data_IF_947267261214
#
_entry.id   IF_947267261214
#
_cell.length_a   1.000
_cell.length_b   1.000
_cell.length_c   1.000
_cell.angle_alpha   90.00
_cell.angle_beta   90.00
_cell.angle_gamma   90.00
#
_symmetry.space_group_name_H-M   'P 1'
#
loop_
_entity.id
_entity.type
_entity.pdbx_description
1 polymer ?
#
# COMPACT_ATOMS: atom_id res chain seq x y z
N UNK A 1 -20.90 53.41 20.77
CA UNK A 1 -21.57 52.53 20.03
C UNK A 1 -22.57 52.58 20.90
N UNK A 2 -24.20 51.87 20.59
CA UNK A 2 -25.10 51.91 21.27
C UNK A 2 -25.25 50.34 21.74
N UNK A 3 -25.66 50.08 22.55
CA UNK A 3 -25.91 48.72 22.78
C UNK A 3 -27.13 47.74 21.67
N UNK A 4 -27.34 48.46 21.31
CA UNK A 4 -28.20 47.99 19.99
C UNK A 4 -27.67 47.93 18.39
N UNK A 5 -26.50 48.81 18.55
CA UNK A 5 -25.78 49.42 17.42
C UNK A 5 -24.47 47.59 17.85
N UNK A 6 -24.06 47.65 18.78
CA UNK A 6 -23.19 46.52 19.12
C UNK A 6 -23.73 45.20 19.00
N UNK A 7 -24.98 44.91 18.62
CA UNK A 7 -25.87 43.50 18.97
C UNK A 7 -25.70 43.25 17.60
N UNK A 8 -26.63 44.59 16.64
CA UNK A 8 -26.85 44.41 14.94
C UNK A 8 -25.23 43.68 14.78
N UNK A 9 -24.05 44.58 15.31
CA UNK A 9 -22.98 44.66 14.37
C UNK A 9 -22.61 42.95 14.50
N UNK A 10 -22.90 42.20 15.88
CA UNK A 10 -22.50 41.05 16.25
C UNK A 10 -23.14 40.10 15.46
N UNK A 11 -24.20 40.29 15.06
CA UNK A 11 -25.50 38.98 14.74
C UNK A 11 -25.01 39.61 12.83
N UNK A 12 -24.68 40.47 12.24
CA UNK A 12 -24.10 40.37 11.05
C UNK A 12 -22.83 39.94 10.83
N UNK A 13 -21.55 39.46 11.84
CA UNK A 13 -20.88 39.23 11.58
C UNK A 13 -20.65 37.97 12.04
N UNK A 14 -21.51 37.32 12.63
CA UNK A 14 -22.14 36.17 13.25
C UNK A 14 -22.65 35.57 11.66
N UNK A 15 -23.26 35.95 11.12
CA UNK A 15 -24.42 35.65 10.01
C UNK A 15 -23.55 35.72 8.63
N UNK A 16 -22.32 36.38 8.47
CA UNK A 16 -21.27 36.56 7.49
C UNK A 16 -20.10 35.30 7.28
N UNK A 17 -19.95 35.02 8.75
CA UNK A 17 -18.70 34.14 9.36
C UNK A 17 -19.72 32.66 8.90
N UNK A 18 -21.35 32.59 9.05
CA UNK A 18 -22.15 31.15 8.54
C UNK A 18 -21.94 30.97 7.21
N UNK A 19 -22.24 32.39 6.67
CA UNK A 19 -22.84 32.25 5.31
C UNK A 19 -21.18 31.83 4.62
N UNK A 20 -19.77 32.54 5.05
CA UNK A 20 -18.93 32.25 4.62
C UNK A 20 -18.43 30.42 4.65
N UNK A 21 -18.44 29.88 6.01
CA UNK A 21 -18.59 28.10 6.30
C UNK A 21 -19.65 27.65 5.19
N UNK A 22 -20.63 28.31 5.56
CA UNK A 22 -22.01 27.61 4.37
C UNK A 22 -21.42 27.34 2.86
N UNK A 23 -20.67 28.65 2.17
CA UNK A 23 -20.17 28.48 0.67
C UNK A 23 -18.85 27.49 1.04
N UNK A 24 -17.88 27.25 1.96
CA UNK A 24 -16.74 26.50 2.00
C UNK A 24 -17.18 25.18 2.12
N UNK A 25 -18.45 24.48 2.89
CA UNK A 25 -18.58 23.37 3.13
C UNK A 25 -19.93 22.85 1.52
N UNK A 26 -20.35 24.19 1.03
CA UNK A 26 -21.42 24.08 -0.32
C UNK A 26 -20.01 23.40 -1.38
N UNK A 27 -18.67 23.95 -1.43
CA UNK A 27 -17.99 23.95 -2.42
C UNK A 27 -17.21 22.41 -2.36
N UNK A 28 -16.78 22.20 -1.01
CA UNK A 28 -16.66 20.56 -0.65
C UNK A 28 -17.47 19.56 -0.89
N UNK A 29 -18.71 20.10 -0.52
CA UNK A 29 -19.74 18.89 -0.95
C UNK A 29 -19.88 18.71 -2.49
N UNK A 30 -20.25 19.70 -3.20
CA UNK A 30 -20.60 19.74 -4.30
C UNK A 30 -18.79 18.94 -5.48
N UNK A 31 -17.70 19.31 -4.84
CA UNK A 31 -16.50 19.14 -5.62
C UNK A 31 -16.17 17.53 -5.44
N UNK A 32 -16.66 17.25 -4.03
CA UNK A 32 -16.12 16.26 -3.31
C UNK A 32 -14.60 15.42 -3.21
N UNK A 33 -13.30 16.47 -3.18
CA UNK A 33 -12.63 15.94 -3.64
C UNK A 33 -11.97 14.47 -3.14
N UNK A 34 -12.50 13.96 -1.80
CA UNK A 34 -12.40 12.71 -1.45
C UNK A 34 -12.99 11.73 -1.86
N UNK A 35 -14.07 11.65 -2.83
CA UNK A 35 -15.32 10.90 -3.61
C UNK A 35 -15.78 10.17 -2.21
N UNK A 36 -16.05 11.29 -1.21
CA UNK A 36 -16.93 10.42 0.13
C UNK A 36 -18.09 10.08 -0.34
N UNK A 37 -18.56 11.39 -0.96
CA UNK A 37 -20.59 10.81 -1.36
C UNK A 37 -20.31 10.28 -2.82
N UNK A 38 -19.65 10.55 -3.49
CA UNK A 38 -20.10 10.14 -4.86
C UNK A 38 -18.57 10.12 -5.63
N UNK A 39 -18.54 9.38 -6.54
CA UNK A 39 -17.15 9.56 -7.70
C UNK A 39 -17.89 10.99 -8.84
N UNK A 40 -16.92 11.52 -9.69
CA UNK A 40 -16.85 12.13 -10.11
C UNK A 40 -17.62 11.95 -11.59
N UNK A 41 -18.64 12.53 -12.28
CA UNK A 41 -19.13 12.23 -13.32
C UNK A 41 -18.85 12.82 -14.66
N UNK A 42 -18.45 13.89 -14.18
CA UNK A 42 -18.54 15.21 -15.21
C UNK A 42 -16.68 15.87 -15.05
N UNK A 43 -16.18 15.04 -14.60
CA UNK A 43 -14.59 15.75 -14.92
C UNK A 43 -13.79 14.29 -14.59
N UNK A 44 -12.94 14.35 -14.82
CA UNK A 44 -11.44 13.42 -14.43
C UNK A 44 -11.70 13.72 -12.94
N UNK A 45 -11.45 12.23 -12.19
CA UNK A 45 -11.11 12.09 -10.62
C UNK A 45 -9.47 12.97 -10.92
N UNK A 46 -8.94 13.16 -9.73
CA UNK A 46 -7.82 13.90 -9.42
C UNK A 46 -7.59 13.52 -8.01
N UNK A 47 -6.15 12.93 -7.97
CA UNK A 47 -5.86 11.81 -7.15
C UNK A 47 -4.51 12.33 -6.39
N UNK A 48 -4.61 12.96 -4.72
CA UNK A 48 -3.74 13.62 -4.00
C UNK A 48 -3.20 12.73 -2.82
N UNK A 49 -4.18 11.84 -2.14
CA UNK A 49 -4.12 11.05 -0.71
C UNK A 49 -4.40 9.97 -0.75
N UNK A 50 -4.20 9.05 -0.82
CA UNK A 50 -4.46 6.92 -0.37
C UNK A 50 -5.58 6.97 0.64
N UNK A 51 -4.87 7.96 1.79
CA UNK A 51 -5.88 7.70 3.17
C UNK A 51 -6.86 8.75 3.07
N UNK A 52 -7.51 9.44 2.70
CA UNK A 52 -7.92 10.21 2.56
C UNK A 52 -9.05 9.56 0.95
N UNK A 53 -8.56 9.30 0.55
CA UNK A 53 -9.47 8.91 -0.82
C UNK A 53 -9.76 7.34 -0.95
N UNK A 54 -9.18 6.63 -0.63
CA UNK A 54 -9.98 5.10 -0.02
C UNK A 54 -11.15 5.22 0.16
N UNK A 55 -11.63 5.22 1.32
CA UNK A 55 -12.49 5.34 1.96
C UNK A 55 -14.03 5.79 0.90
N UNK A 56 -13.91 6.92 0.03
CA UNK A 56 -14.52 7.39 -0.81
C UNK A 56 -14.31 6.10 -2.49
N UNK A 57 -13.19 5.54 -2.32
CA UNK A 57 -12.85 4.75 -3.45
C UNK A 57 -14.35 3.49 -3.27
N UNK A 58 -13.55 3.17 -1.95
CA UNK A 58 -14.22 1.54 -1.40
C UNK A 58 -16.17 2.11 -1.49
N UNK A 59 -16.26 2.85 -1.37
CA UNK A 59 -17.39 3.29 -1.22
C UNK A 59 -18.66 3.17 -2.07
N UNK A 60 -17.60 3.75 -3.38
CA UNK A 60 -18.44 4.88 -4.56
C UNK A 60 -18.05 3.11 -5.96
N UNK A 61 -17.71 2.51 -5.18
CA UNK A 61 -16.74 1.51 -6.80
C UNK A 61 -17.06 -0.26 -5.77
N UNK A 62 -17.75 -1.10 -6.26
CA UNK A 62 -18.10 -2.32 -6.12
C UNK A 62 -16.81 -3.06 -6.87
N UNK A 63 -16.33 -3.96 -6.57
CA UNK A 63 -14.94 -5.03 -7.68
C UNK A 63 -15.65 -6.54 -6.76
N UNK A 64 -15.12 -7.58 -7.49
CA UNK A 64 -15.50 -8.99 -7.33
C UNK A 64 -13.62 -9.19 -6.69
N UNK A 65 -12.68 -8.74 -7.13
CA UNK A 65 -11.45 -8.89 -6.45
C UNK A 65 -10.70 -7.52 -6.05
N UNK A 66 -10.29 -7.27 -4.89
CA UNK A 66 -9.71 -6.44 -3.98
C UNK A 66 -8.38 -6.64 -3.68
N UNK A 67 -7.78 -5.88 -4.47
CA UNK A 67 -5.61 -5.55 -3.99
C UNK A 67 -5.60 -4.69 -3.47
N UNK A 68 -5.19 -5.28 -1.93
CA UNK A 68 -5.01 -4.54 -0.51
C UNK A 68 -3.82 -4.24 -0.54
N UNK A 69 -2.79 -3.49 -0.19
CA UNK A 69 -1.25 -3.54 0.64
C UNK A 69 -0.83 -1.92 0.73
N UNK A 70 0.37 -1.74 0.67
CA UNK A 70 1.71 -0.58 1.25
C UNK A 70 1.84 -0.26 -0.22
N UNK A 71 2.63 0.32 -0.29
CA UNK A 71 3.34 1.10 -1.42
C UNK A 71 3.95 0.09 -2.77
N UNK A 72 3.68 -1.11 -2.13
CA UNK A 72 4.27 -2.13 -2.85
C UNK A 72 3.14 -2.12 -4.18
N UNK A 73 2.25 -2.16 -3.88
CA UNK A 73 1.14 -2.50 -4.58
C UNK A 73 0.55 -0.89 -5.45
N UNK A 74 0.87 -0.07 -5.17
CA UNK A 74 0.51 1.09 -5.83
C UNK A 74 0.85 1.51 -7.34
N UNK A 75 1.55 0.44 -7.87
CA UNK A 75 2.21 0.43 -9.21
C UNK A 75 1.19 -0.76 -9.87
N UNK A 76 0.34 -1.44 -9.01
CA UNK A 76 -0.79 -2.30 -10.05
C UNK A 76 -1.72 -1.46 -10.45
N UNK A 77 -2.53 -2.15 -11.75
CA UNK A 77 -3.89 -1.60 -12.17
C UNK A 77 -4.90 -2.53 -11.84
N UNK A 78 -6.09 -1.95 -11.26
CA UNK A 78 -7.05 -2.71 -10.75
C UNK A 78 -7.64 -3.36 -11.69
N UNK A 79 -7.51 -3.13 -12.84
CA UNK A 79 -8.17 -3.62 -14.12
C UNK A 79 -7.81 -4.97 -14.37
N UNK A 80 -6.39 -4.71 -14.45
CA UNK A 80 -5.46 -6.56 -14.35
C UNK A 80 -6.00 -7.39 -13.31
N UNK A 81 -6.00 -6.72 -12.48
CA UNK A 81 -6.18 -7.47 -10.96
C UNK A 81 -7.63 -8.31 -11.14
N UNK A 82 -8.83 -7.26 -11.73
CA UNK A 82 -10.11 -8.63 -12.00
C UNK A 82 -9.94 -9.39 -13.30
N UNK A 83 -8.99 -8.50 -14.47
CA UNK A 83 -9.13 -9.48 -15.49
C UNK A 83 -8.10 -11.17 -15.57
N UNK A 84 -7.20 -11.08 -14.45
CA UNK A 84 -6.57 -12.64 -14.11
C UNK A 84 -7.11 -13.00 -13.22
N UNK A 85 -8.08 -13.03 -12.29
CA UNK A 85 -9.35 -12.97 -11.32
C UNK A 85 -10.58 -13.58 -11.73
N UNK A 86 -10.35 -12.87 -12.97
CA UNK A 86 -12.07 -13.34 -13.52
C UNK A 86 -13.31 -12.57 -12.51
N UNK A 87 -12.92 -11.06 -12.66
CA UNK A 87 -14.06 -10.37 -12.50
C UNK A 87 -13.92 -9.08 -12.71
N UNK A 88 -14.61 -7.66 -11.66
CA UNK A 88 -14.35 -6.64 -11.84
C UNK A 88 -12.86 -6.38 -10.83
N UNK A 89 -11.43 -6.03 -10.86
CA UNK A 89 -10.93 -5.51 -10.14
C UNK A 89 -10.54 -4.00 -9.44
N UNK A 90 -10.08 -3.76 -8.19
CA UNK A 90 -9.76 -3.06 -7.67
C UNK A 90 -8.65 -3.13 -6.68
N UNK A 91 -7.90 -1.71 -6.84
CA UNK A 91 -6.29 -1.54 -6.18
C UNK A 91 -7.00 -0.58 -4.84
N UNK A 92 -6.39 -1.19 -3.91
CA UNK A 92 -6.02 -0.30 -2.79
C UNK A 92 -5.20 0.09 -2.24
N UNK A 93 -4.69 1.40 -2.04
CA UNK A 93 -3.05 1.29 -1.42
C UNK A 93 -2.68 2.16 -0.17
N UNK A 94 -2.45 1.96 0.89
CA UNK A 94 -2.11 2.94 2.51
C UNK A 94 -0.46 2.48 2.21
N UNK A 95 0.37 3.49 1.59
CA UNK A 95 1.93 3.52 1.54
C UNK A 95 2.30 3.54 2.89
N UNK A 96 3.12 2.38 3.00
CA UNK A 96 3.92 2.68 4.41
C UNK A 96 2.84 2.49 5.77
N UNK A 97 1.22 1.88 5.09
CA UNK A 97 0.82 1.28 5.94
C UNK A 97 0.92 0.58 6.92
N UNK A 98 0.01 1.16 8.54
CA UNK A 98 0.27 -0.21 9.38
C UNK A 98 -0.67 -1.39 9.07
N UNK A 99 -1.13 -2.04 9.91
CA UNK A 99 -1.98 -3.23 10.12
C UNK A 99 -3.20 -2.44 10.65
N UNK A 100 -3.50 -1.62 11.41
CA UNK A 100 -4.70 -0.95 11.81
C UNK A 100 -5.68 -0.58 10.92
N UNK A 101 -3.91 0.46 9.67
CA UNK A 101 -5.02 1.32 9.01
C UNK A 101 -5.29 0.36 7.77
N UNK A 102 -4.91 -0.75 7.56
CA UNK A 102 -5.51 -2.42 7.23
C UNK A 102 -6.99 -2.73 7.01
N UNK A 103 -6.70 -3.26 8.37
CA UNK A 103 -8.21 -3.42 9.09
C UNK A 103 -9.34 -2.25 8.96
N UNK A 104 -8.81 -0.84 8.94
CA UNK A 104 -10.16 -0.11 9.24
C UNK A 104 -10.52 0.05 7.35
N UNK A 105 -9.56 0.05 6.48
CA UNK A 105 -9.86 -0.38 4.72
C UNK A 105 -10.76 -1.47 4.79
N UNK A 106 -10.15 -2.88 5.08
CA UNK A 106 -10.93 -4.04 4.94
C UNK A 106 -12.04 -4.05 5.71
N UNK A 107 -12.83 -3.27 7.08
CA UNK A 107 -14.34 -3.58 7.83
C UNK A 107 -14.79 -2.29 7.02
N UNK A 108 -14.40 -1.49 6.22
CA UNK A 108 -15.19 -0.52 5.60
C UNK A 108 -15.76 -1.45 3.88
N UNK A 109 -14.68 -1.74 3.42
CA UNK A 109 -14.67 -2.52 2.73
C UNK A 109 -15.81 -3.75 2.48
N UNK A 110 -15.93 -4.46 3.47
CA UNK A 110 -16.79 -5.83 3.35
C UNK A 110 -18.08 -5.26 3.93
N UNK A 111 -17.91 -3.68 4.92
CA UNK A 111 -19.57 -3.36 4.61
C UNK A 111 -20.33 -2.80 4.06
N UNK A 112 -19.62 -2.67 3.21
CA UNK A 112 -20.14 -1.69 1.94
C UNK A 112 -19.83 -2.53 0.85
N UNK A 113 -19.34 -3.32 0.38
CA UNK A 113 -18.96 -4.16 -1.14
C UNK A 113 -18.12 -4.65 -0.79
N UNK A 114 -18.53 -6.34 0.13
CA UNK A 114 -17.59 -7.09 0.47
C UNK A 114 -16.91 -8.10 -1.38
N UNK A 115 -15.82 -8.22 -1.37
CA UNK A 115 -15.33 -9.06 -2.79
C UNK A 115 -15.34 -10.20 -2.49
N UNK A 116 -15.35 -11.22 -3.66
CA UNK A 116 -15.36 -12.23 -3.44
C UNK A 116 -13.90 -12.99 -2.94
N UNK A 117 -13.29 -12.06 -3.23
CA UNK A 117 -11.16 -12.15 -3.07
C UNK A 117 -10.98 -10.98 -2.65
N UNK A 118 -9.75 -11.13 -1.77
CA UNK A 118 -8.62 -10.46 -1.68
C UNK A 118 -7.58 -10.75 -1.32
N UNK A 119 -6.66 -10.19 -2.57
CA UNK A 119 -4.96 -10.19 -2.81
C UNK A 119 -4.84 -8.86 -1.26
N UNK A 120 -3.38 -9.70 -0.73
CA UNK A 120 -3.39 -8.60 0.70
C UNK A 120 -1.53 -9.24 0.58
N UNK A 121 -1.03 -8.08 -0.17
CA UNK A 121 0.49 -7.50 0.28
C UNK A 121 1.25 -8.00 1.57
N UNK A 122 1.77 -8.98 2.06
CA UNK A 122 2.44 -9.35 2.98
C UNK A 122 3.93 -8.64 3.08
N UNK A 123 3.90 -7.46 3.23
CA UNK A 123 5.26 -6.92 3.18
C UNK A 123 6.17 -6.64 4.75
N UNK A 124 7.45 -7.81 4.33
CA UNK A 124 8.60 -8.40 5.04
C UNK A 124 8.62 -6.92 5.97
N UNK A 125 8.42 -5.99 5.72
CA UNK A 125 9.27 -4.33 6.69
C UNK A 125 8.27 -3.91 7.46
N UNK A 126 6.98 -4.87 6.64
CA UNK A 126 5.66 -3.84 7.75
C UNK A 126 5.08 -5.17 8.58
N UNK A 127 5.13 -6.51 8.08
CA UNK A 127 4.67 -7.13 8.73
C UNK A 127 5.68 -7.59 10.30
N UNK A 128 6.79 -7.00 9.99
CA UNK A 128 7.81 -7.49 11.39
C UNK A 128 7.98 -5.94 12.56
N UNK A 129 6.71 -4.77 11.65
CA UNK A 129 6.53 -3.60 12.59
C UNK A 129 6.01 -3.10 13.90
N UNK A 130 6.82 -2.79 14.46
CA UNK A 130 5.67 -2.45 15.78
C UNK A 130 4.16 -1.92 15.70
N UNK A 131 3.39 -2.55 15.80
CA UNK A 131 1.71 -2.20 15.46
C UNK A 131 1.47 -0.76 16.18
N UNK A 132 2.54 -0.15 17.38
CA UNK A 132 2.46 0.82 17.99
C UNK A 132 2.32 2.12 17.43
N UNK A 133 3.28 2.01 16.19
CA UNK A 133 3.42 2.77 15.50
C UNK A 133 2.34 3.54 14.45
N UNK A 134 2.27 4.55 14.16
CA UNK A 134 1.60 5.48 13.77
C UNK A 134 2.17 6.24 12.21
N UNK A 135 2.16 6.08 11.01
CA UNK A 135 2.92 7.05 9.62
C UNK A 135 1.79 8.10 9.24
N UNK A 136 0.65 7.48 9.41
CA UNK A 136 -0.40 8.79 9.13
C UNK A 136 -1.38 8.55 9.45
N UNK A 137 -2.13 10.21 9.64
CA UNK A 137 -3.14 9.59 10.58
C UNK A 137 -4.55 9.70 9.40
N UNK A 138 -4.93 8.46 9.57
CA UNK A 138 -6.29 7.98 8.78
C UNK A 138 -7.54 8.68 9.04
N UNK A 139 -7.97 9.23 8.34
CA UNK A 139 -9.14 10.16 8.79
C UNK A 139 -10.55 9.61 9.27
N UNK A 140 -10.12 8.94 10.61
CA UNK A 140 -11.64 7.97 10.63
C UNK A 140 -13.21 8.47 10.77
N UNK A 141 -13.20 9.85 10.54
CA UNK A 141 -14.50 10.26 9.96
C UNK A 141 -14.95 9.68 9.02
N UNK A 142 -14.17 9.47 7.69
CA UNK A 142 -14.30 9.22 6.70
C UNK A 142 -14.92 7.61 6.18
N UNK A 143 -14.21 6.87 7.50
CA UNK A 143 -14.13 4.77 7.74
C UNK A 143 -15.12 4.81 8.18
N UNK A 144 -15.96 5.81 9.24
CA UNK A 144 -17.06 5.50 9.92
C UNK A 144 -18.37 5.68 9.27
N UNK A 145 -19.63 5.51 9.68
CA UNK A 145 -21.06 5.41 9.56
C UNK A 145 -21.95 6.83 10.28
N UNK A 146 -21.18 7.93 11.07
CA UNK A 146 -21.51 8.77 11.68
C UNK A 146 -21.53 9.93 10.74
N UNK A 147 -22.66 10.60 10.16
CA UNK A 147 -22.84 11.70 9.10
C UNK A 147 -23.02 12.57 9.73
N UNK A 148 -23.02 12.70 11.46
CA UNK A 148 -22.95 13.98 12.29
C UNK A 148 -21.66 14.67 11.95
N UNK A 149 -20.36 13.67 12.24
CA UNK A 149 -18.99 14.14 12.21
C UNK A 149 -18.70 14.14 10.55
N UNK A 150 -19.47 14.56 9.65
CA UNK A 150 -18.63 15.05 8.47
C UNK A 150 -18.91 16.44 8.53
N UNK A 151 -19.22 17.46 9.06
CA UNK A 151 -18.79 18.46 9.57
C UNK A 151 -17.31 18.66 9.33
N UNK A 152 -16.20 17.56 9.80
CA UNK A 152 -15.01 17.35 9.99
C UNK A 152 -14.62 17.42 8.35
N UNK A 153 -15.22 16.88 7.23
CA UNK A 153 -15.05 16.65 5.97
C UNK A 153 -15.17 17.99 5.05
N UNK A 154 -16.57 18.66 5.50
CA UNK A 154 -16.93 19.79 4.49
C UNK A 154 -16.61 20.80 5.19
N UNK A 155 -15.79 20.99 6.32
CA UNK A 155 -15.63 22.34 7.25
C UNK A 155 -14.04 21.99 7.08
N UNK A 156 -13.04 21.26 6.91
CA UNK A 156 -11.75 21.19 6.68
C UNK A 156 -11.14 21.94 5.96
N UNK A 157 -9.96 22.99 6.34
CA UNK A 157 -9.21 23.61 5.55
C UNK A 157 -8.31 22.71 4.14
N UNK A 158 -7.78 21.14 4.47
CA UNK A 158 -7.53 20.40 3.17
C UNK A 158 -8.46 20.24 2.42
N UNK A 159 -9.35 19.53 2.66
CA UNK A 159 -10.97 19.82 1.74
C UNK A 159 -10.95 20.70 0.93
N UNK A 160 -11.32 21.55 1.74
CA UNK A 160 -11.54 22.52 0.95
C UNK A 160 -10.51 23.32 -0.46
N UNK A 161 -8.40 23.10 0.09
CA UNK A 161 -8.19 23.48 -1.16
C UNK A 161 -7.49 22.13 -1.83
N UNK A 162 -8.29 21.43 -1.76
CA UNK A 162 -7.71 19.50 -2.39
C UNK A 162 -9.00 19.94 -3.45
N UNK A 163 -10.34 20.55 -2.83
CA UNK A 163 -11.69 21.00 -3.90
C UNK A 163 -11.23 22.07 -5.14
N UNK A 164 -10.42 22.94 -4.22
CA UNK A 164 -9.93 24.10 -5.42
C UNK A 164 -9.00 23.63 -6.12
N UNK A 165 -8.10 22.54 -5.88
CA UNK A 165 -6.75 22.06 -6.55
C UNK A 165 -7.69 21.25 -7.88
N UNK A 166 -8.52 20.43 -7.63
CA UNK A 166 -9.11 19.75 -8.87
C UNK A 166 -9.92 20.70 -9.30
N UNK A 167 -10.79 21.61 -8.98
CA UNK A 167 -11.66 22.20 -10.18
C UNK A 167 -10.09 23.14 -11.18
N UNK A 168 -8.94 23.55 -10.66
CA UNK A 168 -7.93 24.07 -11.20
C UNK A 168 -6.68 22.84 -12.13
N UNK A 169 -6.86 22.12 -11.19
CA UNK A 169 -6.21 21.17 -12.30
C UNK A 169 -7.06 19.85 -13.28
N UNK A 170 -8.34 20.39 -13.73
CA UNK A 170 -8.98 19.23 -15.07
C UNK A 170 -7.88 19.29 -15.77
N UNK A 171 -7.33 20.24 -16.75
CA UNK A 171 -6.64 20.59 -17.70
C UNK A 171 -5.40 19.41 -17.75
N UNK A 172 -4.98 19.53 -16.64
CA UNK A 172 -3.99 18.39 -16.60
C UNK A 172 -3.88 17.26 -15.97
N UNK A 173 -5.06 17.03 -15.51
CA UNK A 173 -5.36 15.56 -14.92
C UNK A 173 -6.15 14.84 -15.70
N UNK A 174 -6.21 15.55 -16.79
CA UNK A 174 -7.80 14.65 -17.92
C UNK A 174 -7.22 13.54 -18.01
N UNK A 175 -7.58 12.34 -18.29
CA UNK A 175 -7.00 11.01 -17.93
C UNK A 175 -6.97 9.99 -17.29
N UNK A 176 -6.50 10.24 -15.94
CA UNK A 176 -6.80 9.92 -14.51
C UNK A 176 -7.78 8.89 -13.96
N UNK A 177 -7.33 7.78 -14.05
CA UNK A 177 -8.82 6.72 -13.59
C UNK A 177 -8.22 6.34 -12.19
N UNK A 178 -9.07 5.65 -12.03
CA UNK A 178 -8.86 4.65 -10.49
C UNK A 178 -7.64 3.92 -10.64
N UNK A 179 -7.16 3.30 -12.02
CA UNK A 179 -6.10 2.21 -12.65
C UNK A 179 -4.74 3.02 -12.35
N UNK A 180 -5.09 4.05 -12.78
CA UNK A 180 -3.47 5.03 -12.91
C UNK A 180 -3.19 6.02 -11.84
N UNK A 181 -4.65 6.79 -11.24
CA UNK A 181 -4.19 7.13 -9.84
C UNK A 181 -3.40 6.49 -8.58
N UNK A 182 -2.31 7.33 -8.11
CA UNK A 182 -1.12 7.15 -7.23
C UNK A 182 -0.73 6.06 -7.77
N UNK A 183 -0.10 6.29 -8.89
CA UNK A 183 0.66 5.44 -9.41
C UNK A 183 1.95 5.48 -9.49
N UNK A 184 3.11 5.14 -9.67
CA UNK A 184 4.61 6.11 -9.72
C UNK A 184 5.22 5.86 -10.87
N UNK A 185 4.91 5.42 -12.28
CA UNK A 185 4.80 4.55 -13.13
C UNK A 185 6.06 6.13 -14.07
N UNK A 186 5.23 7.35 -14.42
CA UNK A 186 5.53 8.44 -14.73
C UNK A 186 6.57 9.20 -14.04
N UNK A 187 6.53 8.87 -12.70
CA UNK A 187 7.45 9.54 -11.58
C UNK A 187 8.60 9.24 -11.26
N UNK A 188 9.58 8.17 -11.53
CA UNK A 188 10.44 7.29 -11.25
C UNK A 188 10.87 6.79 -12.42
N UNK A 189 12.23 6.44 -12.71
CA UNK A 189 12.77 5.17 -13.39
C UNK A 189 12.72 3.86 -12.42
N UNK A 190 12.68 3.48 -13.73
CA UNK A 190 12.72 1.43 -13.58
C UNK A 190 14.06 1.21 -13.83
N UNK A 191 14.97 0.87 -13.20
CA UNK A 191 16.34 0.27 -13.84
C UNK A 191 17.22 0.20 -12.64
N UNK A 192 18.24 -0.86 -12.75
CA UNK A 192 19.21 -0.84 -12.27
C UNK A 192 19.97 -0.17 -11.53
N UNK A 193 20.35 1.56 -12.38
CA UNK A 193 20.99 2.21 -11.91
C UNK A 193 20.29 3.51 -10.79
N UNK A 194 18.92 3.25 -11.13
CA UNK A 194 18.05 4.09 -10.16
C UNK A 194 18.61 3.20 -8.57
N UNK A 195 17.78 1.56 -9.10
CA UNK A 195 17.56 0.70 -7.52
C UNK A 195 19.10 1.03 -6.76
N UNK A 196 20.30 1.15 -7.84
CA UNK A 196 21.63 1.29 -6.98
C UNK A 196 21.62 2.35 -6.51
N UNK A 197 21.29 3.45 -7.18
CA UNK A 197 21.60 4.97 -6.27
C UNK A 197 20.79 5.25 -5.25
N UNK A 198 19.45 4.65 -5.07
CA UNK A 198 18.80 4.81 -3.96
C UNK A 198 18.83 3.68 -2.73
N UNK A 199 19.75 2.49 -3.34
CA UNK A 199 20.25 2.18 -2.25
C UNK A 199 21.52 2.37 -0.98
N UNK A 200 21.14 3.01 0.08
CA UNK A 200 22.57 3.19 0.71
C UNK A 200 22.70 1.89 1.50
N UNK A 201 23.75 1.13 0.55
CA UNK A 201 24.69 -0.15 1.16
C UNK A 201 24.90 -0.17 3.11
N UNK A 202 24.36 -0.53 3.86
CA UNK A 202 24.66 -0.32 4.98
C UNK A 202 26.20 -1.30 5.48
N UNK A 203 26.80 -0.87 6.38
CA UNK A 203 27.97 -1.04 6.96
C UNK A 203 27.64 -2.79 7.96
N UNK A 204 28.80 -3.70 7.43
CA UNK A 204 28.45 -4.85 8.35
C UNK A 204 28.30 -4.85 9.96
N UNK A 205 27.22 -5.18 10.41
CA UNK A 205 26.22 -5.45 11.75
C UNK A 205 27.59 -6.04 12.50
N UNK A 206 27.92 -5.59 13.79
CA UNK A 206 28.82 -6.44 14.42
C UNK A 206 28.19 -7.16 15.40
N UNK A 207 27.18 -7.25 15.65
CA UNK A 207 26.40 -8.37 16.57
C UNK A 207 24.51 -8.46 15.48
N UNK A 208 24.84 -9.79 15.44
CA UNK A 208 23.40 -10.24 14.44
C UNK A 208 22.21 -9.76 15.39
N UNK A 209 20.94 -9.53 14.92
CA UNK A 209 19.56 -9.91 15.64
C UNK A 209 19.36 -11.23 16.10
N UNK A 210 18.77 -10.80 17.34
CA UNK A 210 18.59 -12.58 17.91
C UNK A 210 17.11 -12.56 17.17
N UNK A 211 16.70 -14.34 16.75
CA UNK A 211 15.60 -14.63 15.89
C UNK A 211 14.88 -14.62 16.52
N UNK A 212 14.37 -14.41 17.67
CA UNK A 212 12.83 -13.77 18.07
C UNK A 212 12.50 -12.67 18.13
N UNK A 213 13.38 -11.56 18.23
CA UNK A 213 13.30 -9.91 17.86
C UNK A 213 12.31 -9.60 17.54
N UNK A 214 11.68 -10.01 16.48
CA UNK A 214 10.63 -9.92 15.55
C UNK A 214 9.08 -10.24 15.90
N UNK A 215 9.24 -11.52 16.42
CA UNK A 215 8.54 -12.39 16.32
C UNK A 215 6.95 -11.61 17.40
N UNK A 216 7.32 -10.94 18.40
CA UNK A 216 6.22 -10.35 19.06
C UNK A 216 5.06 -8.93 18.06
N UNK A 217 5.72 -8.55 17.76
CA UNK A 217 5.24 -7.57 16.62
C UNK A 217 4.44 -8.25 15.72
N UNK A 218 5.37 -9.25 15.03
CA UNK A 218 4.69 -10.46 13.78
C UNK A 218 3.62 -10.74 14.37
N UNK A 219 3.49 -11.50 15.42
CA UNK A 219 2.41 -12.22 15.75
C UNK A 219 1.10 -11.54 15.89
N UNK A 220 1.40 -9.76 16.35
CA UNK A 220 0.07 -9.01 16.73
C UNK A 220 0.06 -8.59 15.00
N UNK A 221 0.60 -8.60 14.21
CA UNK A 221 0.07 -8.00 13.20
C UNK A 221 -0.40 -9.20 12.21
N UNK A 222 -0.15 -10.41 12.57
CA UNK A 222 -1.08 -11.51 12.31
C UNK A 222 -2.51 -11.47 12.31
N UNK A 223 -2.43 -11.23 14.10
CA UNK A 223 -3.69 -11.33 14.25
C UNK A 223 -4.54 -10.94 13.58
N UNK A 224 -4.64 -9.42 13.33
CA UNK A 224 -5.09 -8.51 12.09
C UNK A 224 -5.94 -9.65 10.75
N UNK A 225 -4.69 -10.16 10.43
CA UNK A 225 -4.84 -11.06 9.21
C UNK A 225 -5.49 -12.46 9.60
N UNK A 226 -5.35 -12.81 10.68
CA UNK A 226 -6.19 -14.19 10.80
C UNK A 226 -7.77 -14.00 11.74
N UNK A 227 -7.83 -12.50 11.77
CA UNK A 227 -8.96 -11.71 12.67
C UNK A 227 -10.11 -11.78 10.81
N UNK A 228 -9.69 -10.80 9.90
CA UNK A 228 -9.94 -11.22 8.63
C UNK A 228 -10.63 -12.53 8.23
N UNK A 229 -10.00 -13.75 8.35
CA UNK A 229 -10.12 -14.85 7.81
C UNK A 229 -11.19 -15.59 8.17
N UNK A 230 -11.09 -15.56 9.32
CA UNK A 230 -12.55 -15.76 10.57
C UNK A 230 -13.85 -15.06 10.30
N UNK A 231 -13.47 -14.15 10.40
CA UNK A 231 -14.80 -13.01 10.18
C UNK A 231 -15.59 -13.42 8.89
N UNK A 232 -14.47 -13.45 8.16
CA UNK A 232 -15.13 -13.27 6.40
C UNK A 232 -14.68 -14.20 6.00
N UNK A 233 -15.25 -15.54 6.35
CA UNK A 233 -15.04 -17.18 5.92
C UNK A 233 -15.50 -17.33 4.29
N UNK A 234 -16.45 -17.14 3.71
CA UNK A 234 -16.70 -16.27 2.30
C UNK A 234 -16.09 -15.98 1.64
N UNK A 235 -15.14 -15.13 1.93
CA UNK A 235 -14.17 -14.78 1.23
C UNK A 235 -12.64 -15.00 1.14
N UNK A 236 -12.05 -15.54 -0.12
CA UNK A 236 -10.80 -16.08 -0.45
C UNK A 236 -9.95 -14.49 -0.32
N UNK A 237 -8.87 -15.44 0.19
CA UNK A 237 -7.52 -14.42 0.56
C UNK A 237 -6.55 -15.23 0.33
N UNK A 238 -6.05 -14.58 -0.85
CA UNK A 238 -4.45 -14.54 -1.78
C UNK A 238 -3.52 -13.78 -1.18
N UNK A 239 -2.64 -14.38 -0.24
CA UNK A 239 -1.92 -13.40 0.39
C UNK A 239 -0.31 -13.75 -0.10
N UNK A 240 0.38 -12.81 -0.53
CA UNK A 240 1.35 -13.11 -0.77
C UNK A 240 2.60 -12.19 -0.37
N UNK A 241 3.92 -12.54 -0.03
CA UNK A 241 5.10 -11.90 0.78
C UNK A 241 6.01 -10.99 -0.54
N UNK A 242 5.50 -9.81 -0.78
CA UNK A 242 6.19 -8.76 -2.07
C UNK A 242 7.44 -9.04 -2.13
N UNK A 243 7.67 -8.91 -3.49
CA UNK A 243 9.01 -9.61 -4.07
C UNK A 243 9.90 -8.35 -4.37
N UNK A 244 10.62 -8.18 -2.71
CA UNK A 244 11.32 -7.05 -3.14
C UNK A 244 12.74 -7.71 -3.37
N UNK A 245 13.66 -6.51 -3.73
CA UNK A 245 15.05 -7.12 -4.93
C UNK A 245 16.04 -7.82 -3.74
N UNK A 246 17.00 -7.93 -4.91
CA UNK A 246 17.67 -8.81 -4.51
C UNK A 246 18.64 -8.25 -3.08
N UNK A 247 18.43 -6.24 -3.47
CA UNK A 247 18.99 -5.25 -2.45
C UNK A 247 18.56 -5.61 -1.22
N UNK A 248 17.49 -5.79 -0.80
CA UNK A 248 16.90 -6.05 0.18
C UNK A 248 17.41 -7.31 1.22
N UNK A 249 17.97 -8.18 0.21
CA UNK A 249 18.22 -9.45 0.90
C UNK A 249 19.72 -9.04 1.40
N UNK A 250 20.61 -8.13 0.63
CA UNK A 250 21.84 -7.72 0.80
C UNK A 250 21.95 -6.94 2.26
N UNK A 251 20.56 -6.37 2.37
CA UNK A 251 20.91 -5.01 3.47
C UNK A 251 20.38 -6.19 4.55
N UNK A 252 19.29 -6.66 4.47
CA UNK A 252 18.89 -7.56 5.87
C UNK A 252 20.41 -8.50 6.35
N UNK A 253 20.81 -9.20 5.04
CA UNK A 253 22.41 -10.18 5.45
C UNK A 253 23.46 -8.81 6.15
N UNK A 254 23.48 -8.10 5.81
CA UNK A 254 24.23 -6.68 6.30
C UNK A 254 24.21 -6.36 7.54
N UNK A 255 22.98 -6.31 7.88
CA UNK A 255 22.42 -5.62 8.98
C UNK A 255 22.54 -6.90 10.33
N UNK A 256 22.65 -8.03 10.07
CA UNK A 256 22.53 -9.52 11.02
C UNK A 256 21.03 -9.41 10.83
N UNK A 257 19.82 -9.20 10.76
CA UNK A 257 18.77 -9.62 10.62
C UNK A 257 18.30 -10.63 10.03
N UNK A 258 18.96 -11.84 9.57
CA UNK A 258 18.50 -12.73 8.45
C UNK A 258 17.81 -13.66 9.21
N UNK A 259 18.47 -14.27 10.27
CA UNK A 259 17.55 -14.99 11.51
C UNK A 259 16.26 -14.74 11.83
N UNK A 260 16.27 -13.41 12.19
CA UNK A 260 15.19 -12.63 12.87
C UNK A 260 13.84 -12.36 11.70
N UNK A 261 14.48 -12.15 10.72
CA UNK A 261 13.34 -12.47 9.48
C UNK A 261 13.12 -13.72 8.98
N UNK A 262 13.72 -14.39 8.97
CA UNK A 262 13.07 -15.97 8.40
C UNK A 262 12.34 -16.50 9.47
N UNK A 263 12.80 -16.36 10.99
CA UNK A 263 11.79 -16.14 11.69
C UNK A 263 10.31 -15.37 11.81
N UNK A 264 10.18 -14.54 11.66
CA UNK A 264 8.96 -14.00 11.52
C UNK A 264 8.31 -14.67 10.31
N UNK A 265 8.86 -14.58 8.63
CA UNK A 265 8.63 -15.71 8.26
C UNK A 265 7.89 -16.78 7.86
N UNK A 266 8.39 -17.59 8.74
CA UNK A 266 8.25 -19.04 9.46
C UNK A 266 7.20 -18.23 10.03
N UNK A 267 7.22 -17.98 11.30
CA UNK A 267 5.54 -17.64 12.26
C UNK A 267 4.67 -17.58 11.06
N UNK A 268 4.85 -16.42 9.96
CA UNK A 268 3.59 -16.41 9.10
C UNK A 268 2.84 -17.46 8.62
N UNK A 269 3.70 -17.95 8.23
CA UNK A 269 3.18 -19.43 7.49
C UNK A 269 2.66 -20.29 8.54
N UNK A 270 3.25 -20.61 9.79
CA UNK A 270 2.73 -21.46 10.52
C UNK A 270 1.34 -21.16 11.26
N UNK A 271 1.08 -19.38 11.34
CA UNK A 271 -0.21 -18.75 11.47
C UNK A 271 -1.06 -18.84 10.68
N UNK A 272 -1.03 -18.57 9.23
CA UNK A 272 -1.97 -18.29 8.47
C UNK A 272 -2.29 -19.83 7.56
N UNK A 273 -1.28 -20.91 7.32
CA UNK A 273 -1.58 -21.92 6.57
C UNK A 273 -2.66 -22.75 7.13
N UNK A 274 -2.90 -22.74 8.34
CA UNK A 274 -4.25 -23.43 8.62
C UNK A 274 -5.68 -22.91 8.33
N UNK A 275 -5.60 -21.53 7.75
CA UNK A 275 -7.35 -21.34 7.02
C UNK A 275 -7.33 -21.78 6.11
N UNK A 276 -8.86 -22.15 5.78
CA UNK A 276 -8.86 -22.67 4.38
C UNK A 276 -8.95 -21.66 3.50
N UNK A 277 -9.37 -20.52 3.70
CA UNK A 277 -10.17 -19.41 3.12
C UNK A 277 -9.01 -18.50 2.67
N UNK A 278 -7.43 -19.10 2.96
CA UNK A 278 -6.60 -17.92 2.99
C UNK A 278 -5.21 -18.96 1.75
N UNK A 279 -5.02 -18.87 0.92
CA UNK A 279 -3.88 -19.06 -0.18
C UNK A 279 -2.57 -18.28 -0.02
N UNK A 280 -1.76 -18.67 0.69
CA UNK A 280 0.22 -18.49 0.67
C UNK A 280 0.80 -18.25 -0.38
N UNK A 281 1.35 -17.23 -0.97
CA UNK A 281 2.74 -17.15 -1.87
C UNK A 281 3.81 -16.95 -1.73
N UNK A 282 4.85 -17.34 -2.13
CA UNK A 282 6.32 -17.10 -1.70
C UNK A 282 7.03 -16.05 -2.51
N UNK A 283 6.41 -15.18 -3.14
CA UNK A 283 7.45 -14.81 -4.28
C UNK A 283 8.06 -13.80 -3.69
N UNK A 284 8.04 -13.10 -2.93
CA UNK A 284 9.69 -12.57 -2.10
C UNK A 284 10.75 -13.97 -2.23
N UNK A 285 10.88 -14.79 -2.76
CA UNK A 285 11.82 -16.30 -3.07
C UNK A 285 11.64 -16.29 -4.63
N UNK A 286 11.28 -15.44 -5.65
CA UNK A 286 11.24 -15.76 -6.79
C UNK A 286 12.45 -14.73 -7.41
N UNK A 287 13.29 -15.52 -8.11
CA UNK A 287 14.83 -14.72 -8.06
C UNK A 287 14.07 -14.40 -9.56
N UNK A 288 13.46 -14.83 -10.48
CA UNK A 288 13.39 -14.33 -11.83
C UNK A 288 12.58 -12.60 -11.65
N UNK A 289 12.23 -12.55 -10.64
CA UNK A 289 11.71 -11.20 -10.26
C UNK A 289 13.07 -10.03 -9.78
N UNK A 290 13.45 -10.48 -8.45
CA UNK A 290 14.32 -10.18 -7.22
C UNK A 290 15.19 -9.89 -7.87
N UNK A 291 16.18 -10.66 -8.87
CA UNK A 291 18.02 -10.27 -9.22
C UNK A 291 17.43 -9.29 -10.47
N UNK A 292 16.43 -9.19 -11.28
CA UNK A 292 15.76 -8.24 -12.24
C UNK A 292 16.04 -6.79 -11.69
N UNK A 293 17.50 -5.73 -11.60
CA UNK A 293 16.86 -4.61 -10.51
C UNK A 293 16.62 -3.84 -11.46
N UNK A 294 16.42 -3.82 -13.22
CA UNK A 294 15.44 -3.13 -14.25
C UNK A 294 13.77 -2.83 -13.64
N UNK A 295 13.33 -3.89 -13.01
CA UNK A 295 12.11 -3.99 -12.89
C UNK A 295 12.00 -2.75 -11.04
N UNK A 296 13.05 -2.50 -10.34
CA UNK A 296 13.03 -1.36 -9.39
C UNK A 296 13.27 -0.10 -9.56
N UNK A 297 12.83 0.62 -8.58
CA UNK A 297 13.00 2.08 -8.77
C UNK A 297 14.27 2.31 -7.30
N UNK A 298 14.15 1.37 -6.66
CA UNK A 298 15.09 1.28 -4.96
C UNK A 298 15.26 -0.58 -4.78
N UNK A 299 15.07 -0.68 -3.54
CA UNK A 299 15.93 -1.31 -3.14
C UNK A 299 14.50 -2.59 -2.83
N UNK A 300 13.50 -2.74 -2.56
CA UNK A 300 12.05 -2.69 -2.59
C UNK A 300 10.79 -2.53 -3.78
N UNK A 301 10.65 -1.29 -3.77
CA UNK A 301 9.38 -0.63 -5.32
C UNK A 301 9.53 -1.30 -6.18
N UNK A 302 8.72 -1.94 -6.82
CA UNK A 302 8.56 -2.73 -8.33
C UNK A 302 7.82 -2.03 -9.16
N UNK A 303 8.26 -2.12 -10.52
CA UNK A 303 7.73 -1.39 -11.97
C UNK A 303 6.33 -1.94 -11.98
N UNK A 304 4.94 -1.25 -12.61
CA UNK A 304 3.83 -2.44 -13.49
C UNK A 304 4.02 -3.59 -13.89
N UNK A 305 5.26 -3.38 -14.26
CA UNK A 305 5.47 -4.55 -15.26
C UNK A 305 6.14 -5.78 -14.54
N UNK A 306 6.47 -5.49 -13.19
CA UNK A 306 6.54 -6.78 -12.54
C UNK A 306 5.38 -7.09 -11.83
N UNK A 307 4.57 -6.02 -11.36
CA UNK A 307 3.12 -6.39 -11.07
C UNK A 307 2.30 -7.02 -11.48
N UNK A 308 2.69 -6.84 -12.91
CA UNK A 308 1.90 -7.99 -14.06
C UNK A 308 2.27 -9.44 -14.21
N UNK A 309 3.86 -9.54 -14.11
CA UNK A 309 4.69 -10.95 -13.69
C UNK A 309 3.87 -11.47 -12.30
N UNK A 310 3.75 -10.52 -11.27
CA UNK A 310 3.47 -11.46 -9.85
C UNK A 310 1.72 -11.57 -10.06
N UNK A 311 1.00 -10.98 -10.76
CA UNK A 311 -0.48 -10.94 -10.88
C UNK A 311 -0.73 -12.77 -11.49
N UNK A 312 0.39 -12.78 -12.63
CA UNK A 312 0.26 -14.07 -13.41
C UNK A 312 1.11 -15.23 -12.59
N UNK A 313 1.95 -15.21 -11.56
CA UNK A 313 2.80 -16.06 -10.53
C UNK A 313 1.10 -16.84 -9.69
N UNK A 314 0.60 -15.43 -8.83
CA UNK A 314 -0.15 -15.68 -8.08
C UNK A 314 -1.38 -16.50 -8.45
N UNK A 315 -2.44 -16.25 -9.72
CA UNK A 315 -3.09 -16.80 -10.73
C UNK A 315 -2.63 -17.99 -10.80
N UNK A 316 -1.62 -18.62 -11.69
CA UNK A 316 -0.77 -19.64 -11.81
C UNK A 316 -0.78 -20.99 -10.56
N UNK A 317 -0.88 -20.27 -9.34
CA UNK A 317 -0.15 -20.99 -8.13
C UNK A 317 0.76 -21.07 -8.13
N UNK A 318 1.71 -20.60 -8.96
CA UNK A 318 3.31 -20.55 -8.79
C UNK A 318 4.09 -19.87 -7.24
N UNK A 319 5.15 -20.86 -6.57
CA UNK A 319 5.09 -20.01 -5.68
C UNK A 319 4.34 -20.36 -4.28
N UNK A 320 3.70 -20.90 -4.49
CA UNK A 320 2.56 -21.02 -3.51
C UNK A 320 3.25 -22.12 -2.51
N UNK A 321 2.87 -21.27 -0.69
CA UNK A 321 3.35 -22.05 0.32
C UNK A 321 2.01 -23.06 0.82
N UNK A 322 2.69 -24.10 1.49
CA UNK A 322 1.57 -25.01 1.89
C UNK A 322 2.57 -25.40 2.82
N UNK A 323 1.80 -26.38 3.96
CA UNK A 323 2.34 -27.13 5.38
C UNK A 323 3.23 -28.00 5.14
N UNK A 324 2.97 -28.83 3.72
CA UNK A 324 3.70 -29.48 3.53
C UNK A 324 5.50 -28.87 2.94
N UNK A 325 5.55 -27.57 2.49
CA UNK A 325 6.51 -27.08 1.63
C UNK A 325 7.39 -26.33 2.34
N UNK A 326 6.58 -25.28 3.18
CA UNK A 326 6.68 -23.95 3.63
C UNK A 326 8.50 -24.06 3.89
N UNK A 327 8.62 -25.04 5.20
CA UNK A 327 10.17 -25.43 6.17
C UNK A 327 10.73 -25.31 5.09
N UNK A 328 10.92 -26.41 4.01
CA UNK A 328 12.21 -26.57 3.46
C UNK A 328 12.28 -25.05 2.18
N UNK A 329 11.28 -24.34 1.94
CA UNK A 329 11.08 -23.27 0.73
C UNK A 329 11.84 -22.15 1.81
N UNK A 330 11.63 -21.99 2.94
CA UNK A 330 12.50 -21.34 3.67
C UNK A 330 13.93 -21.38 4.07
N UNK A 331 14.05 -23.11 4.54
CA UNK A 331 15.33 -23.41 4.27
C UNK A 331 16.23 -22.94 3.49
N UNK A 332 15.95 -23.53 2.28
CA UNK A 332 16.52 -23.07 1.09
C UNK A 332 16.80 -21.82 0.62
N UNK A 333 15.98 -20.94 1.03
CA UNK A 333 15.71 -19.39 0.71
C UNK A 333 16.83 -18.92 1.32
N UNK A 334 16.92 -19.31 2.91
CA UNK A 334 17.78 -18.83 3.96
C UNK A 334 19.39 -18.95 3.51
N UNK A 335 19.71 -20.46 2.77
CA UNK A 335 20.59 -20.85 2.76
C UNK A 335 21.41 -20.26 1.29
N UNK A 336 19.97 -19.67 0.59
CA UNK A 336 20.11 -18.88 -0.97
C UNK A 336 20.85 -17.32 -0.45
N UNK A 337 20.23 -16.71 0.79
CA UNK A 337 20.41 -15.61 1.13
C UNK A 337 22.03 -15.22 1.63
N UNK A 338 22.17 -16.23 2.32
CA UNK A 338 23.28 -16.48 3.37
C UNK A 338 25.00 -16.71 2.47
N UNK A 339 24.75 -17.46 1.39
CA UNK A 339 25.68 -18.11 0.84
C UNK A 339 25.67 -16.87 -0.36
N UNK A 340 24.84 -15.73 -0.94
CA UNK A 340 25.36 -15.56 -2.08
C UNK A 340 26.07 -14.08 -2.11
N UNK A 341 26.80 -14.57 -3.51
CA UNK A 341 27.86 -13.32 -3.58
C UNK A 341 27.36 -11.98 -3.63
N UNK A 342 26.92 -10.98 -2.94
CA UNK A 342 26.77 -9.65 -2.82
C UNK A 342 27.95 -8.50 -3.16
N UNK A 343 28.94 -9.29 -3.14
CA UNK A 343 29.67 -8.31 -3.28
C UNK A 343 30.69 -8.86 -4.58
N UNK A 344 30.43 -10.00 -5.32
CA UNK A 344 30.23 -9.85 -6.62
C UNK A 344 29.07 -8.99 -7.22
N UNK A 345 28.07 -9.14 -6.81
CA UNK A 345 26.88 -8.76 -7.51
C UNK A 345 26.86 -7.18 -7.49
N UNK A 346 27.32 -6.72 -6.68
CA UNK A 346 27.44 -5.05 -6.33
C UNK A 346 27.98 -4.39 -7.37
N UNK A 347 29.93 -5.06 -7.43
CA UNK A 347 30.78 -5.08 -8.16
C UNK A 347 30.36 -5.12 -10.02
N UNK A 348 29.67 -6.14 -9.92
CA UNK A 348 29.18 -5.88 -11.42
C UNK A 348 28.27 -5.03 -11.88
N UNK A 349 27.17 -4.70 -11.25
CA UNK A 349 26.07 -3.81 -10.96
C UNK A 349 26.76 -1.94 -11.17
N UNK A 350 27.42 -2.13 -9.80
CA UNK A 350 27.72 -0.48 -9.37
C UNK A 350 29.00 -0.01 -10.70
N UNK A 351 29.47 -1.79 -10.63
CA UNK A 351 30.90 -0.79 -11.51
C UNK A 351 30.51 -0.09 -13.35
N UNK A 352 29.57 -0.59 -13.93
CA UNK A 352 28.74 -0.17 -14.86
C UNK A 352 28.08 1.35 -14.56
N UNK A 353 27.42 1.93 -13.28
CA UNK A 353 27.87 3.33 -13.23
C UNK A 353 29.21 4.35 -13.26
N UNK A 354 29.99 3.95 -13.43
CA UNK A 354 30.63 4.61 -13.13
C UNK A 354 31.79 4.70 -14.43
N UNK A 355 31.57 3.87 -15.27
CA UNK A 355 32.46 3.26 -16.37
C UNK A 355 31.54 2.96 -17.58
N UNK A 356 30.51 3.75 -17.67
CA UNK A 356 29.67 3.53 -19.48
C UNK A 356 30.44 4.72 -19.77
N UNK A 357 30.69 4.85 -20.81
CA UNK A 357 31.17 6.19 -21.61
C UNK A 357 30.09 6.87 -21.57
N UNK A 358 29.79 8.04 -21.09
CA UNK A 358 28.89 9.22 -21.65
C UNK A 358 28.51 9.29 -23.27
N UNK A 359 27.65 8.37 -23.72
CA UNK A 359 27.29 8.68 -24.69
C UNK A 359 26.50 10.22 -25.09
N UNK A 360 27.19 11.05 -25.26
CA UNK A 360 27.09 12.57 -25.42
C UNK A 360 26.21 12.96 -26.94
#
# INVERSE_FOLDING_TARGET
MSDRAYKRWSCGLLLTLLLVLGACAAVVYWVDPCFYYRMPKDRAPVFFSERYQTAGIVRNNAADVVLLGSSMTANYRGSKVGAVFGGTGLRLTIPDGYYSEFDEVMTLLMRTHPPERVLFALDANILTRSPAGVTGAMPDYLYDDDSLNDARYLLNKDTLYYSLYALMSQRWNAGETLDTGFMWDDTVWWNHMEALDEYERPEIAAVSMPAGALLADTAENLAVVTNWATRYPDVEFDLFFSPYSILYWDKIDRMGETDAVFAALELACKTLLPYENITLHGLLFDRDIIEQLDYYCDYVHHSAEAGELVLAKLSSGADRLTEENYRKTLANWRDFVVNYDYEKFWDEHYWYQFHTPNNS
#
